data_IF_500895088284
#
_entry.id   IF_500895088284
#
_cell.length_a   1.000
_cell.length_b   1.000
_cell.length_c   1.000
_cell.angle_alpha   90.00
_cell.angle_beta   90.00
_cell.angle_gamma   90.00
#
_symmetry.space_group_name_H-M   'P 1'
#
loop_
_entity.id
_entity.type
_entity.pdbx_description
1 polymer ?
#
# COMPACT_ATOMS: atom_id res chain seq x y z
N UNK A 1 43.00 -33.08 53.72
CA UNK A 1 43.33 -34.09 52.05
C UNK A 1 42.69 -32.68 51.30
N UNK A 2 43.25 -32.07 50.48
CA UNK A 2 42.20 -31.00 49.70
C UNK A 2 42.40 -31.58 48.13
N UNK A 3 41.33 -31.99 47.58
CA UNK A 3 41.16 -32.74 46.27
C UNK A 3 40.79 -31.54 45.17
N UNK A 4 42.42 -31.12 44.72
CA UNK A 4 42.28 -30.50 43.49
C UNK A 4 41.35 -30.79 42.36
N UNK A 5 40.26 -30.81 42.24
CA UNK A 5 39.69 -31.28 40.95
C UNK A 5 40.35 -29.89 39.46
N UNK A 6 41.17 -30.95 38.71
CA UNK A 6 41.41 -30.23 37.86
C UNK A 6 40.69 -30.51 36.85
N UNK A 7 40.06 -29.30 36.09
CA UNK A 7 39.12 -28.68 34.76
C UNK A 7 39.91 -28.43 34.00
N UNK A 8 39.84 -29.74 33.31
CA UNK A 8 40.47 -29.89 31.45
C UNK A 8 39.50 -28.74 31.00
N UNK A 9 40.35 -27.89 30.62
CA UNK A 9 39.71 -26.65 29.77
C UNK A 9 40.15 -27.43 28.29
N UNK A 10 39.13 -27.94 27.85
CA UNK A 10 39.11 -28.54 26.07
C UNK A 10 38.59 -27.33 25.55
N UNK A 11 40.33 -26.87 24.59
CA UNK A 11 40.20 -26.17 23.83
C UNK A 11 39.82 -26.47 22.28
N UNK A 12 39.08 -25.50 21.68
CA UNK A 12 38.68 -25.96 20.34
C UNK A 12 39.60 -25.99 19.61
N UNK A 13 40.03 -27.18 18.62
CA UNK A 13 40.41 -27.37 17.27
C UNK A 13 40.13 -26.47 16.59
N UNK A 14 41.31 -25.90 15.68
CA UNK A 14 41.19 -24.85 14.14
C UNK A 14 39.91 -25.46 13.51
N UNK A 15 39.98 -27.02 12.97
CA UNK A 15 39.35 -27.42 12.17
C UNK A 15 38.18 -27.92 12.59
N UNK A 16 37.71 -27.78 14.09
CA UNK A 16 36.36 -27.81 14.40
C UNK A 16 35.78 -26.35 14.77
N UNK A 17 36.56 -25.43 14.91
CA UNK A 17 35.98 -24.20 14.41
C UNK A 17 35.71 -23.76 12.81
N UNK A 18 36.51 -24.01 11.90
CA UNK A 18 36.37 -24.30 10.57
C UNK A 18 34.77 -24.92 9.81
N UNK A 19 34.98 -26.20 10.63
CA UNK A 19 33.70 -27.11 10.21
C UNK A 19 32.37 -26.13 10.86
N UNK A 20 32.67 -25.82 12.14
CA UNK A 20 31.31 -24.58 12.72
C UNK A 20 30.91 -23.54 11.80
N UNK A 21 32.26 -22.79 11.43
CA UNK A 21 31.59 -21.61 11.21
C UNK A 21 31.11 -21.97 9.25
N UNK A 22 31.62 -22.88 8.75
CA UNK A 22 31.20 -23.74 7.38
C UNK A 22 29.66 -23.65 7.45
N UNK A 23 28.95 -24.93 8.37
CA UNK A 23 27.86 -25.08 8.91
C UNK A 23 26.76 -23.84 8.79
N UNK A 24 27.66 -23.02 9.74
CA UNK A 24 26.96 -21.86 10.04
C UNK A 24 26.46 -20.69 8.83
N UNK A 25 27.44 -20.64 8.19
CA UNK A 25 27.41 -19.63 6.49
C UNK A 25 26.50 -20.74 5.89
N UNK A 26 26.02 -21.98 5.48
CA UNK A 26 25.42 -22.39 4.83
C UNK A 26 23.84 -22.41 5.58
N UNK A 27 23.83 -22.48 6.62
CA UNK A 27 22.57 -22.31 7.50
C UNK A 27 21.96 -20.81 6.89
N UNK A 28 23.26 -19.61 7.69
CA UNK A 28 22.50 -18.26 7.23
C UNK A 28 22.15 -17.90 5.81
N UNK A 29 22.46 -18.71 4.74
CA UNK A 29 22.82 -18.51 3.29
C UNK A 29 21.15 -18.59 3.01
N UNK A 30 20.34 -19.72 3.67
CA UNK A 30 18.68 -19.79 3.53
C UNK A 30 17.92 -18.53 3.96
N UNK A 31 18.33 -18.13 4.94
CA UNK A 31 17.42 -16.71 5.76
C UNK A 31 17.38 -16.01 4.36
N UNK A 32 18.30 -15.57 3.96
CA UNK A 32 17.84 -14.31 2.92
C UNK A 32 16.72 -14.29 2.00
N UNK A 33 16.55 -15.42 1.53
CA UNK A 33 15.55 -15.60 0.26
C UNK A 33 13.79 -15.41 0.94
N UNK A 34 14.03 -16.46 1.78
CA UNK A 34 12.53 -16.28 3.07
C UNK A 34 12.49 -15.01 2.94
N UNK A 35 13.07 -13.97 4.11
CA UNK A 35 12.76 -13.22 4.49
C UNK A 35 12.25 -12.06 3.44
N UNK A 36 13.18 -11.77 2.02
CA UNK A 36 12.30 -10.85 1.16
C UNK A 36 11.02 -11.43 0.66
N UNK A 37 10.87 -12.82 0.59
CA UNK A 37 9.71 -13.46 -0.01
C UNK A 37 7.92 -12.91 1.07
N UNK A 38 8.38 -12.81 2.42
CA UNK A 38 7.71 -12.54 3.65
C UNK A 38 7.00 -11.21 3.95
N UNK A 39 8.42 -10.00 3.39
CA UNK A 39 8.50 -8.87 3.28
C UNK A 39 7.71 -8.29 2.06
N UNK A 40 7.59 -9.50 0.86
CA UNK A 40 6.42 -8.83 -0.01
C UNK A 40 5.53 -9.31 0.09
N UNK A 41 5.05 -10.21 0.42
CA UNK A 41 3.62 -10.70 1.24
C UNK A 41 3.23 -9.49 1.97
N UNK A 42 3.85 -8.86 3.04
CA UNK A 42 3.60 -8.08 3.74
C UNK A 42 2.92 -6.92 3.10
N UNK A 43 3.78 -6.03 2.19
CA UNK A 43 3.76 -4.98 1.23
C UNK A 43 2.37 -5.34 0.08
N UNK A 44 1.98 -6.46 -0.21
CA UNK A 44 1.03 -7.13 -1.08
C UNK A 44 -0.31 -6.52 -0.31
N UNK A 45 -0.36 -7.43 0.98
CA UNK A 45 -1.37 -7.20 1.83
C UNK A 45 -1.83 -5.64 2.48
N UNK A 46 -0.51 -5.07 2.50
CA UNK A 46 -0.76 -3.41 2.65
C UNK A 46 -1.38 -3.00 1.52
N UNK A 47 -0.87 -3.21 0.58
CA UNK A 47 -0.99 -2.76 -1.02
C UNK A 47 -2.66 -2.90 -0.96
N UNK A 48 -3.15 -4.11 -1.00
CA UNK A 48 -4.94 -4.49 -1.59
C UNK A 48 -5.48 -3.72 -0.37
N UNK A 49 -5.01 -3.66 0.91
CA UNK A 49 -5.95 -2.79 2.33
C UNK A 49 -5.94 -1.36 1.44
N UNK A 50 -4.74 -0.78 0.96
CA UNK A 50 -4.78 1.00 0.63
C UNK A 50 -5.76 0.96 -0.33
N UNK A 51 -5.63 0.03 -1.23
CA UNK A 51 -6.52 0.01 -2.85
C UNK A 51 -7.70 0.18 -2.47
N UNK A 52 -8.54 -0.70 -1.30
CA UNK A 52 -9.85 -0.95 -0.84
C UNK A 52 -10.00 0.43 -0.41
N UNK A 53 -9.26 0.82 0.77
CA UNK A 53 -9.83 2.00 1.45
C UNK A 53 -9.80 3.49 0.50
N UNK A 54 -8.93 3.51 -0.59
CA UNK A 54 -9.54 4.24 -1.72
C UNK A 54 -10.39 4.48 -2.52
N UNK A 55 -10.52 2.98 -2.79
CA UNK A 55 -11.84 2.90 -3.73
C UNK A 55 -13.00 3.06 -2.79
N UNK A 56 -13.04 2.69 -1.15
CA UNK A 56 -14.21 3.01 -0.23
C UNK A 56 -14.72 4.77 -0.49
N UNK A 57 -13.38 5.30 -0.07
CA UNK A 57 -13.74 6.31 -0.14
C UNK A 57 -13.99 7.11 -1.91
N UNK A 58 -13.94 6.82 -2.36
CA UNK A 58 -14.23 7.47 -3.69
C UNK A 58 -15.74 6.99 -3.86
N UNK A 59 -16.25 5.73 -4.02
CA UNK A 59 -17.26 5.63 -3.49
C UNK A 59 -18.13 6.08 -2.76
N UNK A 60 -18.03 6.02 -1.49
CA UNK A 60 -18.35 7.53 -0.61
C UNK A 60 -18.73 8.60 -0.89
N UNK A 61 -17.85 9.56 -1.85
CA UNK A 61 -17.96 10.91 -2.69
C UNK A 61 -19.11 10.65 -3.64
N UNK A 62 -18.92 9.32 -4.28
CA UNK A 62 -20.02 9.32 -5.23
C UNK A 62 -21.30 8.87 -4.61
N UNK A 63 -21.53 8.17 -3.17
CA UNK A 63 -22.72 7.92 -3.22
C UNK A 63 -23.62 9.80 -2.40
N UNK A 64 -22.76 10.30 -1.82
CA UNK A 64 -23.22 11.45 -1.57
C UNK A 64 -23.55 12.57 -2.62
N UNK A 65 -22.68 12.41 -4.01
CA UNK A 65 -23.38 13.12 -5.03
C UNK A 65 -24.17 12.40 -5.56
N UNK A 66 -24.64 11.01 -5.88
CA UNK A 66 -25.54 10.38 -6.48
C UNK A 66 -26.80 10.77 -5.60
N UNK A 67 -27.02 10.78 -3.81
CA UNK A 67 -27.74 11.41 -3.34
C UNK A 67 -28.56 12.89 -3.14
N UNK A 68 -28.06 13.65 -4.41
CA UNK A 68 -27.90 15.07 -4.47
C UNK A 68 -27.26 16.28 -3.33
N UNK A 69 -26.50 15.46 -2.07
CA UNK A 69 -26.21 16.04 -1.01
C UNK A 69 -24.98 16.81 -1.21
N UNK A 70 -24.30 17.17 -2.27
CA UNK A 70 -23.20 17.54 -2.66
C UNK A 70 -23.87 19.10 -3.51
N UNK A 71 -23.26 20.13 -3.05
CA UNK A 71 -23.47 21.04 -3.68
C UNK A 71 -23.07 21.51 -5.05
N UNK A 72 -23.60 22.01 -6.04
CA UNK A 72 -23.47 22.37 -7.41
C UNK A 72 -22.10 22.64 -7.81
N UNK A 73 -21.56 23.63 -6.69
CA UNK A 73 -20.15 24.07 -6.54
C UNK A 73 -18.95 22.62 -6.68
N UNK A 74 -19.35 21.43 -5.94
CA UNK A 74 -18.19 20.81 -6.03
C UNK A 74 -18.79 19.67 -7.04
N UNK A 75 -19.79 19.65 -7.90
CA UNK A 75 -19.87 19.05 -9.18
C UNK A 75 -19.67 19.58 -9.93
N UNK A 76 -18.39 19.53 -10.16
CA UNK A 76 -17.53 20.14 -11.96
C UNK A 76 -18.65 19.11 -13.29
N UNK A 77 -18.69 19.68 -14.50
CA UNK A 77 -19.18 19.08 -15.50
C UNK A 77 -18.32 18.23 -15.81
N UNK A 78 -18.80 16.98 -16.07
CA UNK A 78 -17.96 16.29 -16.60
C UNK A 78 -17.44 15.04 -15.50
N UNK A 79 -17.45 15.32 -14.68
CA UNK A 79 -17.29 14.57 -13.03
C UNK A 79 -17.77 13.20 -12.98
N UNK A 80 -18.97 12.68 -13.28
CA UNK A 80 -20.13 12.25 -13.55
C UNK A 80 -20.20 11.90 -11.87
N UNK A 81 -20.09 12.15 -10.77
CA UNK A 81 -20.52 12.46 -9.41
C UNK A 81 -18.95 11.76 -8.76
N UNK A 82 -17.96 11.15 -9.22
CA UNK A 82 -16.61 11.31 -8.77
C UNK A 82 -15.96 12.15 -8.34
N UNK A 83 -14.81 11.82 -7.93
CA UNK A 83 -14.36 12.72 -7.13
C UNK A 83 -12.78 14.31 -7.89
N UNK A 84 -12.52 15.43 -7.92
CA UNK A 84 -11.67 15.71 -9.23
C UNK A 84 -10.27 15.19 -8.93
N UNK A 85 -9.96 14.55 -7.45
CA UNK A 85 -8.40 14.64 -7.34
C UNK A 85 -8.88 13.68 -5.79
N UNK A 86 -7.80 13.18 -5.26
CA UNK A 86 -8.05 12.26 -4.41
C UNK A 86 -7.43 13.57 -3.18
N UNK A 87 -7.20 14.13 -3.49
CA UNK A 87 -6.97 15.26 -2.40
C UNK A 87 -8.10 16.20 -1.52
N UNK A 88 -9.29 15.99 -2.47
CA UNK A 88 -10.85 16.15 -2.34
C UNK A 88 -11.49 15.68 -1.36
N UNK A 89 -11.27 13.86 -1.41
CA UNK A 89 -11.28 13.49 -0.11
C UNK A 89 -10.72 13.58 1.23
N UNK A 90 -9.65 14.14 1.40
CA UNK A 90 -8.63 14.10 2.48
C UNK A 90 -9.10 15.85 2.89
N UNK A 91 -9.57 16.76 2.01
CA UNK A 91 -9.88 18.38 2.23
C UNK A 91 -11.64 18.11 3.24
N UNK A 92 -12.04 17.33 2.37
CA UNK A 92 -13.46 17.12 2.56
C UNK A 92 -14.20 17.80 1.51
N UNK A 93 -15.93 17.55 1.52
CA UNK A 93 -16.59 18.27 0.98
C UNK A 93 -17.81 19.08 1.36
N UNK A 94 -18.26 20.45 1.56
CA UNK A 94 -19.75 20.87 2.18
C UNK A 94 -21.21 19.86 1.89
N UNK A 95 -21.98 19.51 2.34
CA UNK A 95 -22.94 18.73 2.42
C UNK A 95 -23.94 20.21 1.91
N UNK A 96 -24.88 20.11 1.26
CA UNK A 96 -26.14 20.75 0.89
C UNK A 96 -27.17 20.44 2.96
N UNK A 97 -27.63 21.34 3.16
CA UNK A 97 -28.32 21.65 4.24
C UNK A 97 -27.35 21.47 5.39
N UNK A 98 -26.13 21.60 6.03
CA UNK A 98 -25.60 21.91 6.90
C UNK A 98 -25.37 23.11 6.86
N UNK A 99 -26.13 23.85 8.31
CA UNK A 99 -25.99 25.09 8.42
C UNK A 99 -24.85 25.35 8.97
N UNK A 100 -23.85 24.25 9.95
CA UNK A 100 -22.82 24.79 10.48
C UNK A 100 -21.36 24.65 10.02
N UNK A 101 -21.54 24.46 8.22
CA UNK A 101 -20.55 24.50 7.54
C UNK A 101 -19.59 23.31 7.16
N UNK A 102 -19.52 22.37 8.19
CA UNK A 102 -18.97 21.39 8.51
C UNK A 102 -18.56 20.49 7.59
N UNK A 103 -17.70 20.03 6.66
CA UNK A 103 -16.93 19.07 5.73
C UNK A 103 -17.03 18.08 6.11
N UNK A 104 -17.46 16.71 5.24
CA UNK A 104 -17.17 15.82 5.58
C UNK A 104 -15.64 15.28 4.34
N UNK A 105 -15.48 14.32 5.45
CA UNK A 105 -14.12 14.00 4.74
C UNK A 105 -14.28 12.47 4.93
N UNK A 106 -13.67 11.58 3.67
CA UNK A 106 -13.58 10.46 3.45
C UNK A 106 -12.52 9.84 3.64
N UNK A 107 -11.00 10.63 3.24
CA UNK A 107 -10.19 9.72 4.09
C UNK A 107 -9.38 10.91 5.03
N UNK A 108 -8.62 10.17 5.76
CA UNK A 108 -7.51 11.03 7.00
C UNK A 108 -6.12 11.46 6.78
N UNK A 109 -5.92 11.00 5.12
CA UNK A 109 -4.70 10.96 4.56
C UNK A 109 -4.68 10.02 3.17
N UNK A 110 -3.76 10.39 2.39
CA UNK A 110 -3.48 9.62 0.94
C UNK A 110 -2.28 8.74 1.43
N UNK A 111 -3.02 7.28 1.57
CA UNK A 111 -2.36 6.71 2.03
C UNK A 111 -1.12 6.46 1.17
N UNK A 112 0.55 5.95 0.86
CA UNK A 112 1.73 5.70 0.42
C UNK A 112 1.47 4.62 -0.19
N UNK A 113 2.00 4.15 -1.54
CA UNK A 113 2.18 2.66 -1.83
C UNK A 113 3.03 2.10 -1.56
N UNK A 114 3.03 0.92 -0.83
CA UNK A 114 4.07 0.20 -0.33
C UNK A 114 4.87 -0.55 -1.04
N UNK A 115 4.44 -0.66 -2.43
CA UNK A 115 5.47 -1.02 -3.72
C UNK A 115 6.74 0.11 -3.68
N UNK A 116 5.98 1.34 -3.80
CA UNK A 116 6.87 2.41 -4.79
C UNK A 116 7.25 3.59 -3.47
N UNK A 117 6.65 3.26 -2.28
CA UNK A 117 7.21 4.09 -0.91
C UNK A 117 6.65 5.56 -1.46
N UNK A 118 6.20 6.07 -2.27
CA UNK A 118 5.28 7.40 -2.48
C UNK A 118 3.91 7.34 -2.21
N UNK A 119 3.12 8.82 -1.44
CA UNK A 119 2.05 8.69 -1.78
C UNK A 119 1.25 9.36 -3.00
N UNK A 120 1.65 8.34 -4.67
CA UNK A 120 1.49 8.88 -6.11
C UNK A 120 0.59 8.18 -6.61
N UNK A 121 0.14 7.53 -6.85
CA UNK A 121 -0.87 6.54 -7.11
C UNK A 121 -1.55 7.03 -8.70
N UNK A 122 -1.37 5.70 -9.26
CA UNK A 122 -1.83 5.94 -10.87
C UNK A 122 -3.86 6.11 -11.12
N UNK A 123 -4.25 7.11 -11.39
CA UNK A 123 -6.02 7.51 -11.13
C UNK A 123 -6.54 6.88 -12.62
N UNK A 124 -7.69 6.76 -12.70
CA UNK A 124 -8.41 6.50 -13.96
C UNK A 124 -9.69 7.33 -13.86
N UNK A 125 -9.97 7.61 -14.89
CA UNK A 125 -11.37 8.40 -15.30
C UNK A 125 -12.59 7.61 -15.39
N UNK A 126 -13.76 7.63 -14.95
CA UNK A 126 -14.76 6.86 -15.28
C UNK A 126 -14.63 6.66 -17.04
N UNK A 127 -14.29 7.53 -17.87
CA UNK A 127 -14.27 7.43 -19.10
C UNK A 127 -13.17 7.20 -19.98
N UNK A 128 -12.24 6.70 -18.89
CA UNK A 128 -11.31 6.31 -19.74
C UNK A 128 -11.08 4.82 -19.90
N UNK A 129 -10.62 4.06 -20.86
CA UNK A 129 -10.70 2.51 -21.59
C UNK A 129 -9.99 1.89 -20.34
N UNK A 130 -10.40 0.87 -20.25
CA UNK A 130 -9.81 -0.27 -19.45
C UNK A 130 -8.88 -0.22 -19.54
N UNK A 131 -7.96 -0.73 -21.04
CA UNK A 131 -6.19 -0.41 -21.39
C UNK A 131 -5.92 0.64 -21.33
N UNK A 132 -6.55 1.94 -20.91
CA UNK A 132 -5.80 3.34 -20.81
C UNK A 132 -4.85 3.28 -20.11
N UNK A 133 -3.53 3.89 -20.52
CA UNK A 133 -2.21 3.95 -19.78
C UNK A 133 -2.29 5.12 -19.08
N UNK A 134 -3.09 6.25 -19.87
CA UNK A 134 -3.17 7.65 -19.09
C UNK A 134 -4.32 7.75 -18.12
N UNK A 135 -4.29 8.57 -17.57
CA UNK A 135 -5.41 9.08 -16.88
C UNK A 135 -6.03 10.16 -17.59
N UNK A 136 -6.88 10.44 -17.64
CA UNK A 136 -8.20 11.32 -18.76
C UNK A 136 -8.12 12.77 -17.68
N UNK A 137 -8.10 12.79 -16.63
CA UNK A 137 -8.16 13.89 -15.97
C UNK A 137 -9.19 14.59 -15.59
N UNK A 138 -10.53 13.87 -15.94
CA UNK A 138 -11.63 14.57 -15.78
C UNK A 138 -12.40 14.42 -14.02
N UNK A 139 -12.08 13.08 -13.56
CA UNK A 139 -12.29 12.62 -12.45
C UNK A 139 -11.77 11.31 -12.13
N UNK A 140 -11.53 10.83 -10.35
CA UNK A 140 -10.55 10.02 -9.93
C UNK A 140 -12.11 8.82 -10.07
N UNK A 141 -12.36 8.03 -10.42
CA UNK A 141 -13.17 6.87 -10.53
C UNK A 141 -12.63 5.46 -10.25
N UNK A 142 -11.06 5.51 -10.28
CA UNK A 142 -10.22 4.38 -9.64
C UNK A 142 -9.12 4.33 -9.63
N UNK A 143 -8.40 3.63 -9.21
CA UNK A 143 -6.81 4.16 -8.67
C UNK A 143 -5.91 2.84 -8.43
N UNK A 144 -4.73 2.95 -8.82
CA UNK A 144 -4.08 1.27 -9.42
C UNK A 144 -2.50 1.80 -8.41
N UNK A 145 -1.58 0.94 -8.20
CA UNK A 145 -0.52 1.29 -7.84
C UNK A 145 0.28 1.82 -9.36
N UNK A 146 1.51 2.47 -8.89
CA UNK A 146 2.39 3.24 -9.95
C UNK A 146 3.91 2.29 -10.11
N UNK A 147 3.44 1.04 -9.23
CA UNK A 147 4.19 0.24 -9.56
C UNK A 147 4.14 -0.93 -10.73
N UNK A 148 5.27 -0.23 -11.37
CA UNK A 148 5.74 -1.53 -12.58
C UNK A 148 5.94 -3.23 -12.35
N UNK A 149 6.09 -3.25 -11.26
CA UNK A 149 6.81 -4.73 -10.21
C UNK A 149 5.71 -5.70 -10.70
N UNK A 150 6.09 -6.89 -10.12
CA UNK A 150 5.37 -8.18 -10.60
C UNK A 150 5.18 -8.65 -8.85
N UNK A 151 3.57 -9.37 -8.87
CA UNK A 151 3.17 -9.92 -7.37
C UNK A 151 3.81 -11.36 -6.83
N UNK A 152 3.45 -11.78 -6.30
CA UNK A 152 4.01 -13.17 -6.04
C UNK A 152 3.23 -14.48 -6.43
N UNK A 153 2.12 -14.09 -6.90
CA UNK A 153 1.23 -14.72 -7.71
C UNK A 153 1.27 -14.43 -8.92
N UNK A 154 2.39 -13.36 -9.55
CA UNK A 154 2.37 -13.37 -11.33
C UNK A 154 1.58 -12.19 -11.35
N UNK A 155 1.36 -11.87 -11.01
CA UNK A 155 0.10 -10.58 -11.79
C UNK A 155 0.97 -9.22 -11.24
N UNK A 156 0.56 -8.15 -12.45
CA UNK A 156 0.91 -7.34 -12.09
C UNK A 156 0.56 -6.10 -10.94
N UNK A 157 1.75 -5.45 -10.35
CA UNK A 157 0.67 -4.85 -9.19
C UNK A 157 -0.34 -3.26 -9.81
N UNK A 158 -0.13 -3.17 -11.19
CA UNK A 158 -0.96 -1.82 -11.82
C UNK A 158 -2.37 -2.36 -12.20
N UNK A 159 -2.46 -3.99 -12.24
CA UNK A 159 -3.60 -4.56 -12.23
C UNK A 159 -4.60 -4.41 -11.30
N UNK A 160 -4.59 -4.55 -10.09
CA UNK A 160 -5.16 -4.53 -9.06
C UNK A 160 -5.91 -3.46 -8.34
#
# INVERSE_FOLDING_TARGET
MRSTAWRVECGYSFVELLIVTTILLILASAIQPLARVTIQRQKETDLRRDLRDLREAIDGYYDLAAAGQLPPTELKPGNEGYPPDLETLVEGVTINNDASGRKVKFLRRIPADPMTGEAKWELRSYQDKPDATRWGGQNVFDVRSASGGTALDGTKYRDW
#
